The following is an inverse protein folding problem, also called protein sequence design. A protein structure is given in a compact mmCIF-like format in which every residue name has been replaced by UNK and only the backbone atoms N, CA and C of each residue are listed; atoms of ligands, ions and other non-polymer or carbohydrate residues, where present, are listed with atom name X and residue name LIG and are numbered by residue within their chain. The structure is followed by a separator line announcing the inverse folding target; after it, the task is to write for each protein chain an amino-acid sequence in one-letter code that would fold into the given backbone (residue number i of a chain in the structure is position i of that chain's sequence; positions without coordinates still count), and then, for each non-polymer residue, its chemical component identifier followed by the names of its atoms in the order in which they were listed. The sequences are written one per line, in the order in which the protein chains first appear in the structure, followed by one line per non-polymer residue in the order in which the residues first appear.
data_IF_937062108395
#
_entry.id   IF_937062108395
#
_cell.length_a   1.000
_cell.length_b   1.000
_cell.length_c   1.000
_cell.angle_alpha   90.00
_cell.angle_beta   90.00
_cell.angle_gamma   90.00
#
_symmetry.space_group_name_H-M   'P 1'
#
loop_
_entity.id
_entity.type
_entity.pdbx_description
1 polymer ?
#
# COMPACT_ATOMS: atom_id res chain seq x y z
N UNK A 1 19.43 -18.48 17.35
CA UNK A 1 19.70 -17.34 15.90
C UNK A 1 18.66 -17.17 14.74
N UNK A 2 17.46 -17.12 14.67
CA UNK A 2 16.35 -17.31 14.15
C UNK A 2 15.92 -15.75 14.66
N UNK A 3 16.13 -15.14 14.97
CA UNK A 3 15.26 -13.75 15.28
C UNK A 3 15.88 -12.36 14.73
N UNK A 4 17.29 -12.44 15.45
CA UNK A 4 18.22 -11.36 14.52
C UNK A 4 18.41 -11.40 13.32
N UNK A 5 18.54 -12.77 12.81
CA UNK A 5 18.03 -12.47 10.96
C UNK A 5 17.12 -12.12 10.62
N UNK A 6 15.93 -11.93 11.05
CA UNK A 6 14.61 -11.81 10.39
C UNK A 6 14.68 -9.97 10.34
N UNK A 7 14.77 -9.24 11.83
CA UNK A 7 14.86 -7.75 11.41
C UNK A 7 16.05 -7.56 10.90
N UNK A 8 17.13 -7.88 10.69
CA UNK A 8 18.26 -7.59 10.12
C UNK A 8 17.74 -7.98 8.83
N UNK A 9 17.42 -8.62 7.87
CA UNK A 9 16.99 -9.57 6.59
C UNK A 9 15.84 -8.37 5.96
N UNK A 10 14.58 -7.65 7.13
CA UNK A 10 13.66 -7.12 7.27
C UNK A 10 14.45 -5.58 6.77
N UNK A 11 15.17 -5.13 7.32
CA UNK A 11 15.51 -3.85 7.21
C UNK A 11 17.03 -4.05 5.59
N UNK A 12 17.47 -4.76 5.85
CA UNK A 12 18.54 -5.08 4.34
C UNK A 12 17.62 -5.63 3.37
N UNK A 13 15.92 -6.34 3.71
CA UNK A 13 15.42 -6.11 2.43
C UNK A 13 14.34 -5.08 1.94
N UNK A 14 14.01 -4.30 2.56
CA UNK A 14 13.54 -3.08 2.64
C UNK A 14 14.61 -2.08 1.81
N UNK A 15 16.02 -1.85 2.36
CA UNK A 15 16.85 -1.17 1.42
C UNK A 15 17.03 -1.40 0.33
N UNK A 16 17.39 -2.75 -0.14
CA UNK A 16 17.65 -3.18 -1.35
C UNK A 16 16.56 -3.29 -2.50
N UNK A 17 15.37 -3.33 -1.74
CA UNK A 17 14.11 -3.09 -2.55
C UNK A 17 14.12 -1.59 -3.09
N UNK A 18 14.58 -0.02 -2.29
CA UNK A 18 14.75 0.97 -2.92
C UNK A 18 14.98 1.12 -3.74
N UNK A 19 16.64 0.81 -3.84
CA UNK A 19 17.67 0.65 -4.93
C UNK A 19 17.10 0.07 -5.75
N UNK A 20 16.85 -0.85 -6.07
CA UNK A 20 16.13 -1.37 -7.00
C UNK A 20 15.37 -0.81 -7.51
N UNK A 21 14.48 -0.61 -6.97
CA UNK A 21 13.09 0.52 -7.63
C UNK A 21 13.84 1.75 -8.73
N UNK A 22 14.61 2.34 -7.73
CA UNK A 22 15.40 3.83 -8.18
C UNK A 22 16.13 3.57 -9.35
N UNK A 23 17.00 2.07 -9.46
CA UNK A 23 17.56 1.62 -10.61
C UNK A 23 16.67 1.41 -11.76
N UNK A 24 15.83 0.77 -11.16
CA UNK A 24 14.94 1.00 -12.79
C UNK A 24 14.28 2.23 -13.14
N UNK A 25 13.81 3.23 -12.26
CA UNK A 25 13.61 4.42 -12.88
C UNK A 25 14.24 5.24 -13.61
N UNK A 26 15.81 4.99 -13.00
CA UNK A 26 16.94 5.70 -13.76
C UNK A 26 17.02 4.74 -15.09
N UNK A 27 16.93 3.40 -15.68
CA UNK A 27 16.91 2.26 -16.52
C UNK A 27 14.70 3.12 -17.99
N UNK A 28 13.75 3.91 -16.92
CA UNK A 28 12.87 4.44 -18.03
C UNK A 28 13.80 5.45 -19.00
N UNK A 29 14.71 6.31 -18.68
CA UNK A 29 15.71 7.06 -19.44
C UNK A 29 16.84 6.44 -20.15
N UNK A 30 16.75 4.94 -20.08
CA UNK A 30 17.96 4.42 -20.86
C UNK A 30 17.70 4.68 -22.25
N UNK A 31 19.05 4.48 -23.22
CA UNK A 31 18.74 4.71 -24.87
C UNK A 31 17.84 3.77 -25.24
N UNK A 32 18.50 2.63 -24.91
CA UNK A 32 17.61 1.57 -25.72
C UNK A 32 16.29 0.89 -25.05
N UNK A 33 15.51 1.30 -26.15
CA UNK A 33 14.01 0.76 -25.93
C UNK A 33 13.60 -0.51 -25.09
N UNK A 34 14.63 -1.60 -25.51
CA UNK A 34 14.26 -2.76 -24.74
C UNK A 34 14.56 -2.86 -23.28
N UNK A 35 16.00 -1.76 -22.86
CA UNK A 35 16.01 -2.16 -21.75
C UNK A 35 14.67 -1.04 -20.61
N UNK A 36 14.04 0.35 -21.60
CA UNK A 36 13.00 1.01 -21.14
C UNK A 36 11.90 0.27 -21.13
N UNK A 37 11.68 -0.99 -21.44
CA UNK A 37 10.47 -1.46 -21.94
C UNK A 37 10.43 -2.49 -20.81
N UNK A 38 11.54 -3.13 -20.25
CA UNK A 38 12.08 -4.06 -19.52
C UNK A 38 11.96 -3.51 -17.98
N UNK A 39 12.34 -2.14 -17.68
CA UNK A 39 12.36 -1.46 -16.41
C UNK A 39 10.86 -0.96 -16.28
N UNK A 40 9.64 -0.83 -17.64
CA UNK A 40 8.44 -0.15 -17.17
C UNK A 40 7.61 -1.75 -16.89
N UNK A 41 7.99 -2.72 -17.55
CA UNK A 41 7.31 -4.10 -17.09
C UNK A 41 7.67 -4.29 -15.15
N UNK A 42 8.76 -4.49 -15.15
CA UNK A 42 9.05 -4.91 -14.09
C UNK A 42 8.70 -3.95 -12.98
N UNK A 43 8.61 -2.29 -12.95
CA UNK A 43 8.02 -1.88 -12.31
C UNK A 43 6.68 -1.75 -11.94
N UNK A 44 5.83 -2.29 -13.36
CA UNK A 44 4.41 -2.88 -13.02
C UNK A 44 4.00 -3.95 -11.98
N UNK A 45 4.81 -4.97 -12.40
CA UNK A 45 5.12 -5.79 -11.66
C UNK A 45 5.23 -6.19 -10.50
N UNK A 46 5.92 -5.23 -9.87
CA UNK A 46 5.76 -4.62 -8.20
C UNK A 46 4.27 -3.90 -7.61
N UNK A 47 3.95 -4.12 -8.60
CA UNK A 47 2.51 -3.50 -7.77
C UNK A 47 2.17 -1.78 -7.62
N UNK A 48 1.26 -1.95 -6.87
CA UNK A 48 1.01 -0.49 -6.33
C UNK A 48 1.82 0.18 -5.10
N UNK A 49 3.01 -0.76 -5.02
CA UNK A 49 3.97 0.07 -3.61
C UNK A 49 4.70 1.31 -4.56
N UNK A 50 4.81 0.68 -5.69
CA UNK A 50 6.18 1.89 -6.49
C UNK A 50 5.37 3.07 -6.97
N UNK A 51 3.70 3.34 -6.37
CA UNK A 51 2.98 4.64 -7.02
C UNK A 51 3.74 5.59 -6.42
N UNK A 52 4.31 5.52 -5.31
CA UNK A 52 5.15 7.21 -4.19
C UNK A 52 5.91 7.10 -5.06
N UNK A 53 6.97 6.67 -5.74
CA UNK A 53 8.48 6.82 -6.47
C UNK A 53 8.14 7.15 -7.66
N UNK A 54 6.84 6.56 -8.39
CA UNK A 54 7.10 7.19 -9.67
C UNK A 54 6.31 8.46 -9.96
N UNK A 55 5.31 8.88 -8.93
CA UNK A 55 5.09 10.13 -8.63
C UNK A 55 5.91 11.51 -8.27
N UNK A 56 6.60 10.99 -7.59
CA UNK A 56 8.10 11.18 -6.92
C UNK A 56 9.47 11.74 -8.00
N UNK A 57 9.39 10.71 -9.01
CA UNK A 57 10.13 10.97 -10.15
C UNK A 57 9.33 11.86 -10.93
N UNK A 58 8.09 11.63 -11.63
CA UNK A 58 7.59 12.32 -12.56
C UNK A 58 7.36 13.77 -12.22
N UNK A 59 7.43 14.15 -10.96
CA UNK A 59 7.42 15.86 -10.50
C UNK A 59 8.70 16.03 -10.44
N UNK A 60 9.83 15.46 -10.63
CA UNK A 60 11.51 15.53 -10.77
C UNK A 60 12.10 15.49 -12.23
N UNK A 61 11.85 15.00 -12.77
CA UNK A 61 12.09 14.88 -14.40
C UNK A 61 11.75 15.91 -15.57
N UNK A 62 12.11 16.41 -16.21
CA UNK A 62 11.46 17.12 -17.14
C UNK A 62 11.72 16.40 -18.88
N UNK A 63 12.08 15.32 -18.74
CA UNK A 63 11.90 14.09 -19.82
C UNK A 63 10.76 13.62 -20.10
N UNK A 64 9.89 14.21 -21.40
CA UNK A 64 8.87 14.05 -21.76
C UNK A 64 8.57 12.26 -21.88
N UNK A 65 9.57 11.69 -22.34
CA UNK A 65 9.38 9.89 -22.23
C UNK A 65 9.25 9.69 -21.05
N UNK A 66 10.22 10.09 -20.48
CA UNK A 66 10.26 9.04 -18.66
C UNK A 66 9.03 9.87 -17.94
N UNK A 67 7.68 10.67 -18.32
CA UNK A 67 6.75 11.01 -18.06
C UNK A 67 5.65 10.15 -18.56
N UNK A 68 5.92 10.32 -19.81
CA UNK A 68 5.11 9.18 -20.96
C UNK A 68 5.08 7.64 -20.18
N UNK A 69 5.93 7.17 -20.22
CA UNK A 69 6.26 5.63 -19.23
C UNK A 69 5.80 6.11 -18.00
N UNK A 70 6.00 6.73 -16.95
CA UNK A 70 5.33 6.78 -15.87
C UNK A 70 3.80 6.83 -15.71
N UNK A 71 3.51 7.31 -16.58
CA UNK A 71 1.55 7.80 -16.64
C UNK A 71 1.30 6.11 -17.20
N UNK A 72 2.36 5.33 -18.24
CA UNK A 72 1.56 4.10 -18.78
C UNK A 72 1.86 3.36 -17.33
N UNK A 73 2.74 3.12 -16.45
CA UNK A 73 3.05 2.16 -15.71
C UNK A 73 2.03 3.00 -14.36
N UNK A 74 1.36 3.70 -14.20
CA UNK A 74 0.48 4.19 -13.60
C UNK A 74 -1.37 3.46 -13.47
N UNK A 75 -1.38 4.31 -15.11
CA UNK A 75 -2.47 3.30 -15.83
C UNK A 75 -2.67 2.07 -15.47
N UNK A 76 -1.44 1.42 -15.68
CA UNK A 76 -1.31 -0.24 -15.74
C UNK A 76 -1.12 -0.63 -13.94
N UNK A 77 -1.41 0.06 -13.44
CA UNK A 77 -1.65 -0.32 -11.87
C UNK A 77 -2.88 0.25 -11.44
N UNK A 78 -3.72 0.46 -12.22
CA UNK A 78 -5.32 0.98 -11.84
C UNK A 78 -4.91 2.08 -10.78
N UNK A 79 -4.15 2.83 -11.01
CA UNK A 79 -3.96 4.48 -10.34
C UNK A 79 -3.89 5.62 -11.64
N UNK A 80 -4.55 6.98 -11.63
CA UNK A 80 -4.70 7.98 -12.02
C UNK A 80 -3.26 8.68 -12.43
N UNK A 81 -3.47 8.74 -13.65
CA UNK A 81 -2.21 9.96 -14.23
C UNK A 81 -1.37 10.95 -13.95
N UNK A 82 0.02 11.22 -12.99
CA UNK A 82 0.27 12.05 -12.18
C UNK A 82 -0.03 13.61 -13.28
N UNK A 83 -0.70 14.07 -13.59
CA UNK A 83 -1.66 15.01 -14.76
C UNK A 83 -2.97 14.92 -13.99
N UNK A 84 -3.48 13.94 -14.50
CA UNK A 84 -4.78 13.61 -13.79
C UNK A 84 -5.14 13.84 -12.12
N UNK A 85 -4.00 13.53 -11.68
CA UNK A 85 -4.23 13.88 -9.92
C UNK A 85 -4.15 15.09 -9.86
N UNK A 86 -3.50 16.68 -10.87
CA UNK A 86 -3.48 18.00 -10.51
C UNK A 86 -4.73 18.17 -10.68
N UNK A 87 -5.18 17.57 -11.62
CA UNK A 87 -6.69 18.38 -11.88
C UNK A 87 -7.72 17.61 -10.93
N UNK A 88 -7.59 16.39 -10.32
CA UNK A 88 -8.03 15.59 -9.36
C UNK A 88 -8.24 16.84 -8.15
N UNK A 89 -6.82 17.66 -7.78
CA UNK A 89 -6.38 18.39 -6.43
C UNK A 89 -7.28 19.86 -6.67
N UNK A 90 -6.76 20.46 -7.93
CA UNK A 90 -8.04 21.45 -8.24
C UNK A 90 -9.27 21.24 -8.45
N UNK A 91 -10.21 20.44 -9.05
CA UNK A 91 -11.98 20.34 -8.68
C UNK A 91 -12.05 19.72 -7.31
N UNK A 92 -11.20 19.50 -6.29
CA UNK A 92 -11.44 19.79 -4.85
C UNK A 92 -11.34 20.65 -4.77
N UNK A 93 -10.10 21.62 -4.69
CA UNK A 93 -10.02 22.89 -4.60
C UNK A 93 -10.94 23.92 -4.96
N UNK A 94 -11.47 23.81 -6.11
CA UNK A 94 -12.41 24.43 -6.57
C UNK A 94 -13.47 23.76 -5.91
N UNK A 95 -14.02 22.90 -5.72
CA UNK A 95 -15.22 22.63 -4.92
C UNK A 95 -15.29 23.01 -3.58
N UNK A 96 -13.93 23.22 -2.78
CA UNK A 96 -13.66 23.81 -1.39
C UNK A 96 -14.40 25.09 -1.74
N UNK A 97 -13.76 25.92 -2.45
CA UNK A 97 -14.11 27.49 -2.70
C UNK A 97 -15.74 27.91 -3.23
N UNK A 98 -16.39 26.44 -3.50
CA UNK A 98 -17.81 26.75 -3.66
C UNK A 98 -18.85 26.61 -2.69
N UNK A 99 -18.08 25.80 -1.77
CA UNK A 99 -18.89 25.74 -0.34
C UNK A 99 -18.67 27.36 0.01
N UNK A 100 -17.54 27.71 0.29
CA UNK A 100 -17.43 29.03 0.55
C UNK A 100 -17.87 30.10 0.05
N UNK A 101 -18.39 29.74 -0.75
CA UNK A 101 -18.71 30.99 -1.54
C UNK A 101 -20.17 31.32 -1.57
N UNK A 102 -20.86 32.41 -1.41
CA UNK A 102 -22.65 32.84 -1.24
C UNK A 102 -23.19 33.02 -1.98
N UNK A 103 -23.46 31.53 -2.92
CA UNK A 103 -24.21 30.87 -3.46
C UNK A 103 -25.62 30.39 -3.47
N UNK A 104 -26.64 30.49 -4.43
CA UNK A 104 -27.65 29.74 -4.65
C UNK A 104 -27.63 28.52 -4.55
N UNK A 105 -28.57 27.57 -3.71
CA UNK A 105 -28.53 26.07 -4.11
C UNK A 105 -28.64 25.89 -5.53
N UNK A 106 -29.50 26.99 -6.39
CA UNK A 106 -29.40 26.21 -7.74
C UNK A 106 -27.95 26.55 -8.47
N UNK A 107 -27.26 27.56 -8.16
CA UNK A 107 -25.77 27.64 -8.73
C UNK A 107 -24.60 26.99 -7.89
N UNK A 108 -24.84 26.69 -6.88
CA UNK A 108 -23.77 25.50 -6.11
C UNK A 108 -24.14 23.94 -7.10
N UNK A 109 -25.45 23.79 -6.81
CA UNK A 109 -26.19 22.17 -7.64
C UNK A 109 -25.22 22.38 -9.55
N UNK A 110 -25.49 23.46 -9.87
CA UNK A 110 -25.03 23.44 -11.07
C UNK A 110 -23.70 23.29 -11.27
N UNK A 111 -22.80 24.32 -10.46
CA UNK A 111 -21.61 24.02 -10.71
C UNK A 111 -20.43 23.36 -9.80
N UNK A 112 -21.26 22.36 -8.58
CA UNK A 112 -20.89 21.35 -8.44
C UNK A 112 -20.85 20.21 -9.62
N UNK A 113 -22.16 20.03 -9.96
CA UNK A 113 -22.28 18.78 -11.24
C UNK A 113 -21.89 18.99 -12.46
N UNK A 114 -21.17 19.89 -12.54
CA UNK A 114 -20.39 20.40 -13.89
C UNK A 114 -18.79 20.30 -13.11
N UNK A 115 -18.40 19.96 -12.04
CA UNK A 115 -17.25 19.39 -11.41
C UNK A 115 -17.40 17.87 -11.13
N UNK A 116 -18.24 17.55 -11.26
CA UNK A 116 -18.59 15.86 -11.08
C UNK A 116 -18.25 15.31 -12.36
N UNK A 117 -19.14 16.27 -13.66
CA UNK A 117 -18.40 15.14 -14.44
C UNK A 117 -17.32 15.61 -15.40
N UNK A 118 -16.40 16.44 -14.91
CA UNK A 118 -14.99 16.21 -14.99
C UNK A 118 -14.55 15.26 -14.58
N UNK A 119 -14.49 15.83 -13.35
CA UNK A 119 -13.74 14.30 -11.96
C UNK A 119 -14.32 12.56 -12.90
N UNK A 120 -15.83 12.36 -13.48
CA UNK A 120 -16.05 11.40 -14.21
C UNK A 120 -14.83 11.00 -15.16
N UNK A 121 -14.24 12.09 -15.82
CA UNK A 121 -13.66 11.65 -17.58
C UNK A 121 -11.98 11.07 -16.80
N UNK A 122 -11.76 11.63 -15.68
CA UNK A 122 -10.31 10.88 -15.16
C UNK A 122 -11.10 9.43 -14.91
N UNK A 123 -9.91 9.17 -15.67
CA UNK A 123 -9.70 7.63 -15.16
C UNK A 123 -9.10 6.91 -14.14
N UNK A 124 -9.75 5.96 -13.51
CA UNK A 124 -9.37 5.42 -12.66
C UNK A 124 -9.68 7.22 -11.13
N UNK A 125 -10.23 7.63 -10.72
CA UNK A 125 -10.62 9.07 -10.25
C UNK A 125 -11.09 8.29 -8.82
N UNK A 126 -11.95 7.08 -8.95
CA UNK A 126 -12.82 6.35 -8.05
C UNK A 126 -12.07 5.95 -7.23
N UNK A 127 -11.29 5.08 -7.59
CA UNK A 127 -9.90 4.62 -6.95
C UNK A 127 -9.43 5.57 -6.01
N UNK A 128 -8.54 6.03 -6.64
CA UNK A 128 -7.78 7.04 -5.52
C UNK A 128 -8.74 8.40 -4.86
N UNK A 129 -9.58 8.74 -4.79
CA UNK A 129 -10.62 9.36 -4.24
C UNK A 129 -10.98 8.06 -2.90
N UNK A 130 -11.06 7.06 -3.09
CA UNK A 130 -11.52 6.07 -2.17
C UNK A 130 -9.83 5.70 -1.05
N UNK A 131 -8.94 5.54 -2.02
CA UNK A 131 -7.69 5.61 -0.73
C UNK A 131 -7.07 6.83 -0.01
N UNK A 132 -7.39 7.93 -0.63
CA UNK A 132 -7.34 9.68 -0.03
C UNK A 132 -8.42 9.51 0.84
N UNK A 133 -9.37 8.98 0.95
CA UNK A 133 -10.54 9.04 2.28
C UNK A 133 -10.23 8.34 3.63
N UNK A 134 -9.45 6.92 2.81
CA UNK A 134 -8.88 6.62 3.82
C UNK A 134 -7.42 7.08 4.69
N UNK A 135 -7.04 8.13 4.48
CA UNK A 135 -6.06 9.10 4.62
C UNK A 135 -6.38 10.03 4.96
N UNK A 136 -7.39 10.82 4.63
CA UNK A 136 -8.01 12.56 4.98
C UNK A 136 -8.10 12.10 6.80
N UNK A 137 -7.18 13.39 6.74
CA UNK A 137 -7.57 13.70 8.64
C UNK A 137 -8.23 15.21 8.93
N UNK A 138 -8.65 15.49 7.95
CA UNK A 138 -9.17 17.20 7.71
C UNK A 138 -10.48 16.77 7.30
N UNK A 139 -11.62 17.35 8.10
CA UNK A 139 -13.09 16.91 8.04
C UNK A 139 -13.64 17.14 6.84
N UNK A 140 -13.41 18.50 6.31
CA UNK A 140 -13.63 19.09 5.28
C UNK A 140 -13.29 18.59 3.72
N UNK A 141 -11.91 18.08 3.80
CA UNK A 141 -11.35 17.29 2.77
C UNK A 141 -12.27 15.78 2.60
N UNK A 142 -12.33 15.29 3.81
CA UNK A 142 -13.02 13.82 4.36
C UNK A 142 -14.47 14.11 3.02
N UNK A 143 -15.28 14.82 3.30
CA UNK A 143 -16.36 15.46 2.87
C UNK A 143 -16.61 15.41 1.73
N UNK A 144 -15.70 16.15 0.72
CA UNK A 144 -15.53 16.46 -0.67
C UNK A 144 -15.25 15.23 -0.58
N UNK A 145 -13.90 14.77 -0.80
CA UNK A 145 -13.36 12.73 -1.13
C UNK A 145 -14.90 12.23 -1.44
N UNK A 146 -15.98 12.59 -0.57
CA UNK A 146 -16.83 11.26 -0.23
C UNK A 146 -17.84 11.78 -0.98
N UNK A 147 -18.26 12.87 -1.06
CA UNK A 147 -19.33 14.02 -2.20
C UNK A 147 -18.65 13.43 -3.26
N UNK A 148 -17.52 13.68 -4.02
CA UNK A 148 -17.17 12.99 -4.96
C UNK A 148 -17.24 11.69 -5.81
N UNK A 149 -16.35 10.93 -4.31
CA UNK A 149 -16.79 9.34 -4.55
C UNK A 149 -18.89 8.77 -5.16
N UNK A 150 -19.10 9.25 -4.49
CA UNK A 150 -20.43 9.17 -4.26
C UNK A 150 -21.58 9.33 -5.65
N UNK A 151 -20.86 10.45 -6.07
CA UNK A 151 -21.39 11.09 -7.19
C UNK A 151 -20.83 10.69 -8.79
N UNK A 152 -19.56 9.74 -8.05
CA UNK A 152 -19.09 8.93 -9.11
C UNK A 152 -19.95 7.52 -9.69
N UNK A 153 -19.87 6.95 -8.31
CA UNK A 153 -20.89 5.80 -8.01
C UNK A 153 -21.98 5.46 -8.86
N UNK A 154 -22.60 6.20 -9.38
CA UNK A 154 -23.78 6.11 -9.56
C UNK A 154 -25.10 6.64 -9.20
N UNK A 155 -24.84 6.76 -7.70
CA UNK A 155 -26.39 6.76 -7.21
C UNK A 155 -26.61 8.04 -7.43
N UNK A 156 -27.63 7.99 -8.46
CA UNK A 156 -28.68 9.19 -9.10
C UNK A 156 -29.48 9.37 -8.61
N UNK A 157 -29.36 9.86 -7.15
CA UNK A 157 -30.74 10.78 -6.17
C UNK A 157 -31.72 11.16 -7.09
N UNK A 158 -32.27 9.88 -7.77
CA UNK A 158 -33.90 10.91 -8.29
C UNK A 158 -34.84 11.73 -7.12
N UNK A 159 -34.11 11.67 -5.80
CA UNK A 159 -35.10 12.40 -4.86
C UNK A 159 -33.73 13.57 -4.05
N UNK A 160 -33.99 14.60 -4.99
CA UNK A 160 -32.84 15.52 -4.95
C UNK A 160 -31.83 15.60 -3.39
N UNK A 161 -30.32 15.25 -3.60
CA UNK A 161 -29.64 15.46 -2.19
C UNK A 161 -30.06 15.09 -0.90
N UNK A 162 -30.78 13.76 -0.74
CA UNK A 162 -31.88 13.42 0.38
C UNK A 162 -30.61 12.81 1.37
N UNK A 163 -30.03 12.51 0.95
CA UNK A 163 -28.94 11.27 1.94
C UNK A 163 -27.32 11.97 1.73
N UNK A 164 -27.05 13.20 2.22
CA UNK A 164 -25.51 13.07 3.01
C UNK A 164 -25.05 14.25 3.20
N UNK A 165 -25.35 15.28 2.19
CA UNK A 165 -25.35 16.89 1.79
C UNK A 165 -26.71 17.65 1.80
N UNK A 166 -27.28 17.87 2.56
CA UNK A 166 -28.75 18.76 2.63
C UNK A 166 -28.38 20.21 1.99
N UNK A 167 -28.46 20.72 1.15
CA UNK A 167 -27.76 22.22 0.33
C UNK A 167 -29.77 22.72 0.92
N UNK A 168 -29.51 23.59 2.18
CA UNK A 168 -30.84 24.16 2.26
C UNK A 168 -30.51 25.64 2.43
N UNK A 169 -31.55 26.31 2.31
CA UNK A 169 -31.06 28.10 1.95
C UNK A 169 -31.97 28.25 3.63
N UNK A 170 -31.18 29.15 4.20
CA UNK A 170 -32.02 29.65 5.50
C UNK A 170 -31.19 31.61 5.62
N UNK A 171 -33.01 32.70 5.12
CA UNK A 171 -32.19 33.39 5.43
C UNK A 171 -31.08 34.42 4.66
N UNK A 172 -31.20 33.54 3.00
CA UNK A 172 -30.37 34.28 1.59
C UNK A 172 -29.04 33.31 1.94
N UNK A 173 -28.87 32.65 2.72
CA UNK A 173 -27.62 31.81 3.16
C UNK A 173 -27.90 30.06 2.39
N UNK A 174 -26.69 30.01 1.86
CA UNK A 174 -26.62 28.36 1.97
C UNK A 174 -26.02 27.58 3.17
N UNK A 175 -26.47 26.88 3.35
CA UNK A 175 -26.04 25.79 4.60
C UNK A 175 -25.61 24.25 3.64
N UNK A 176 -24.94 24.10 4.00
CA UNK A 176 -24.95 22.67 3.46
C UNK A 176 -24.39 21.81 4.43
N UNK A 177 -25.48 21.01 4.93
CA UNK A 177 -25.07 19.92 5.73
C UNK A 177 -24.63 18.93 5.51
N UNK A 178 -22.87 18.68 5.74
CA UNK A 178 -22.64 17.10 4.97
C UNK A 178 -23.06 16.23 7.03
N UNK A 179 -23.31 15.01 6.34
CA UNK A 179 -23.45 14.39 7.92
C UNK A 179 -24.63 15.05 9.24
N UNK A 180 -24.66 14.35 10.03
CA UNK A 180 -25.37 15.15 11.53
C UNK A 180 -24.59 16.32 11.97
N UNK A 181 -24.34 17.41 11.10
CA UNK A 181 -23.52 18.36 11.47
C UNK A 181 -23.43 19.45 10.46
N UNK A 182 -24.42 20.75 11.13
CA UNK A 182 -24.65 21.94 10.49
C UNK A 182 -23.44 22.96 10.41
N UNK A 183 -23.03 22.87 9.01
CA UNK A 183 -21.77 24.34 8.97
C UNK A 183 -22.47 25.19 8.60
N UNK A 184 -22.62 26.25 9.41
CA UNK A 184 -23.39 27.70 9.12
C UNK A 184 -22.36 28.41 8.34
N UNK A 185 -23.54 28.87 7.38
CA UNK A 185 -21.97 29.78 6.73
C UNK A 185 -22.48 31.17 6.48
N UNK A 186 -22.30 31.79 7.15
CA UNK A 186 -22.47 33.27 7.55
C UNK A 186 -22.98 34.08 8.53
N UNK A 187 -22.15 34.83 9.21
CA UNK A 187 -22.73 36.28 10.01
C UNK A 187 -24.20 36.25 11.25
N UNK A 188 -23.68 35.36 12.13
CA UNK A 188 -24.62 36.53 13.83
C UNK A 188 -25.72 36.68 13.50
N UNK A 189 -26.20 35.25 14.74
CA UNK A 189 -27.02 35.19 14.96
C UNK A 189 -28.30 34.07 15.88
N UNK A 190 -27.95 33.75 16.88
CA UNK A 190 -28.13 32.24 17.67
C UNK A 190 -29.23 32.03 17.74
N UNK A 191 -30.04 31.54 16.86
CA UNK A 191 -30.97 30.13 17.43
C UNK A 191 -30.50 28.55 17.87
N UNK A 192 -30.67 28.21 18.62
CA UNK A 192 -30.83 26.96 19.29
C UNK A 192 -31.83 26.02 18.94
N UNK A 193 -31.36 25.35 18.00
CA UNK A 193 -32.25 24.08 17.42
C UNK A 193 -32.24 22.72 17.76
N UNK A 194 -33.14 22.06 18.40
CA UNK A 194 -33.04 20.68 18.64
C UNK A 194 -32.72 19.98 17.57
N UNK A 195 -31.79 18.90 17.74
CA UNK A 195 -30.87 17.98 17.08
C UNK A 195 -31.68 16.81 16.86
N UNK A 196 -32.98 16.82 15.95
CA UNK A 196 -33.03 15.54 15.46
C UNK A 196 -32.65 15.00 14.29
N UNK A 197 -32.10 13.65 15.44
CA UNK A 197 -31.39 12.59 14.81
C UNK A 197 -31.32 12.16 13.47
N UNK A 198 -30.92 13.32 12.47
CA UNK A 198 -30.55 12.34 11.31
C UNK A 198 -29.46 11.60 10.77
N UNK A 199 -29.93 10.49 10.96
CA UNK A 199 -28.64 9.21 10.58
C UNK A 199 -27.42 9.62 9.04
N UNK A 200 -26.87 10.91 9.34
CA UNK A 200 -26.21 11.17 8.20
C UNK A 200 -25.29 10.37 7.62
N UNK A 201 -25.04 10.16 6.67
CA UNK A 201 -24.19 9.61 5.77
C UNK A 201 -22.82 9.67 6.47
N UNK A 202 -21.72 9.13 6.66
CA UNK A 202 -20.60 9.61 7.89
C UNK A 202 -19.44 9.03 6.24
N UNK A 203 -18.58 9.19 5.71
CA UNK A 203 -17.51 8.64 5.14
C UNK A 203 -17.42 7.01 5.08
N UNK A 204 -17.60 6.22 6.23
CA UNK A 204 -17.74 5.44 6.45
C UNK A 204 -18.31 4.15 5.48
N UNK A 205 -19.89 5.04 5.95
CA UNK A 205 -20.91 4.49 4.82
C UNK A 205 -20.65 4.58 2.93
N UNK A 206 -20.14 5.70 2.67
CA UNK A 206 -19.59 5.60 1.36
C UNK A 206 -18.87 4.76 0.93
N UNK A 207 -17.99 4.20 1.97
CA UNK A 207 -17.03 3.08 1.71
C UNK A 207 -17.35 1.92 1.93
N UNK A 208 -18.43 1.70 2.51
CA UNK A 208 -19.25 0.42 2.57
C UNK A 208 -19.79 0.59 1.40
N UNK A 209 -20.72 1.34 1.09
CA UNK A 209 -21.71 1.65 -0.46
C UNK A 209 -20.46 0.69 -1.21
N UNK A 210 -19.66 1.52 -1.45
CA UNK A 210 -18.40 0.84 -2.67
C UNK A 210 -17.64 0.33 -2.39
N UNK A 211 -17.53 -0.73 -1.07
CA UNK A 211 -17.13 -2.25 -0.92
C UNK A 211 -18.41 -2.98 -1.33
N UNK A 212 -19.59 -2.95 -1.48
CA UNK A 212 -20.38 -3.40 -2.25
C UNK A 212 -20.98 -3.63 -3.74
N UNK A 213 -19.81 -2.39 -4.33
CA UNK A 213 -20.15 -2.68 -5.33
C UNK A 213 -19.46 -3.91 -6.35
N UNK A 214 -19.97 -4.31 -7.80
CA UNK A 214 -19.07 -5.55 -8.08
C UNK A 214 -17.70 -5.06 -8.89
N UNK A 215 -17.48 -4.00 -8.50
CA UNK A 215 -15.90 -3.82 -9.51
C UNK A 215 -15.18 -4.16 -8.06
N UNK A 216 -13.99 -5.22 -8.45
CA UNK A 216 -12.83 -5.76 -7.20
C UNK A 216 -11.82 -4.24 -6.47
N UNK A 217 -11.81 -3.57 -7.95
CA UNK A 217 -10.74 -2.54 -7.76
C UNK A 217 -10.84 -1.55 -6.53
N UNK A 218 -12.53 -1.05 -7.19
CA UNK A 218 -13.12 -0.45 -6.04
C UNK A 218 -13.53 -0.90 -4.48
N UNK A 219 -13.59 -1.90 -4.71
CA UNK A 219 -13.90 -3.36 -3.60
C UNK A 219 -12.76 -2.84 -2.58
N UNK A 220 -11.80 -3.42 -3.33
CA UNK A 220 -10.41 -3.58 -2.69
C UNK A 220 -9.75 -1.88 -1.90
N UNK A 221 -9.91 -0.85 -2.71
CA UNK A 221 -9.63 0.67 -2.25
C UNK A 221 -10.65 1.06 -1.22
N UNK A 222 -11.54 0.66 -0.87
CA UNK A 222 -13.15 0.72 0.01
C UNK A 222 -12.70 -0.11 1.15
N UNK A 223 -12.18 -1.18 1.46
CA UNK A 223 -11.57 -2.13 2.15
C UNK A 223 -10.30 -1.71 3.07
N UNK A 224 -9.17 -1.15 2.11
CA UNK A 224 -8.17 -0.55 2.68
C UNK A 224 -8.76 0.89 3.48
N UNK A 225 -9.37 1.67 2.91
CA UNK A 225 -9.74 2.79 3.52
C UNK A 225 -10.31 2.69 4.69
N UNK A 226 -11.32 1.90 5.00
CA UNK A 226 -12.24 1.42 5.69
C UNK A 226 -11.16 0.94 7.08
N UNK A 227 -10.38 -0.07 7.13
CA UNK A 227 -9.37 -0.38 7.52
C UNK A 227 -8.69 0.66 8.38
N UNK A 228 -7.87 1.42 7.75
CA UNK A 228 -7.07 2.76 7.71
C UNK A 228 -8.00 3.64 8.65
N UNK A 229 -9.03 3.80 8.48
CA UNK A 229 -9.95 4.35 9.50
C UNK A 229 -10.47 3.89 10.70
N UNK A 230 -10.20 2.92 11.06
CA UNK A 230 -10.26 1.82 11.96
C UNK A 230 -11.86 1.35 12.76
N UNK A 231 -12.64 1.38 11.52
CA UNK A 231 -14.12 1.91 11.39
C UNK A 231 -14.86 0.11 11.17
N UNK A 232 -14.24 -0.33 12.46
CA UNK A 232 -14.76 -2.04 12.44
C UNK A 232 -15.74 -2.54 12.38
N UNK A 233 -16.61 -1.51 12.79
CA UNK A 233 -18.39 -1.96 12.77
C UNK A 233 -18.46 -2.36 10.94
N UNK A 234 -18.21 -0.94 10.35
CA UNK A 234 -18.42 -1.10 9.05
C UNK A 234 -17.34 -2.79 8.11
N UNK A 235 -16.33 -2.63 8.63
CA UNK A 235 -15.62 -3.83 7.98
C UNK A 235 -16.25 -5.00 8.24
N UNK A 236 -17.42 -5.21 10.02
CA UNK A 236 -17.93 -6.50 10.51
C UNK A 236 -18.97 -6.57 9.60
N UNK A 237 -19.83 -5.67 9.51
CA UNK A 237 -20.89 -5.59 8.44
C UNK A 237 -20.51 -6.59 6.90
N UNK A 238 -20.00 -5.63 6.10
CA UNK A 238 -18.98 -6.27 5.29
C UNK A 238 -18.86 -7.93 5.41
N UNK A 239 -18.10 -8.33 6.20
CA UNK A 239 -18.08 -9.46 6.56
C UNK A 239 -19.31 -10.55 7.00
N UNK A 240 -20.29 -9.84 7.26
CA UNK A 240 -21.57 -10.44 7.48
C UNK A 240 -22.49 -10.16 6.16
N UNK A 241 -22.33 -9.28 5.54
CA UNK A 241 -23.08 -9.60 4.51
C UNK A 241 -22.30 -10.74 3.33
N UNK A 242 -20.99 -11.13 3.20
CA UNK A 242 -20.15 -11.16 2.68
C UNK A 242 -20.06 -12.83 2.92
N UNK A 243 -20.33 -12.74 3.75
CA UNK A 243 -20.75 -14.47 4.65
C UNK A 243 -21.97 -15.14 4.27
N UNK A 244 -22.61 -14.39 3.66
CA UNK A 244 -24.05 -14.94 3.01
C UNK A 244 -23.91 -15.98 2.04
N UNK A 245 -24.15 -17.25 1.55
CA UNK A 245 -23.36 -17.79 0.62
C UNK A 245 -24.03 -17.24 -0.63
N UNK A 246 -23.01 -16.60 -1.60
CA UNK A 246 -22.02 -17.77 -2.53
C UNK A 246 -20.88 -17.67 -3.15
N UNK A 247 -20.14 -18.80 -3.89
CA UNK A 247 -18.89 -19.18 -4.34
C UNK A 247 -17.93 -18.05 -4.28
N UNK A 248 -18.22 -17.02 -3.71
CA UNK A 248 -17.13 -16.19 -3.58
C UNK A 248 -15.25 -16.13 -2.92
N UNK A 249 -14.65 -15.38 -3.53
CA UNK A 249 -13.50 -15.42 -3.73
C UNK A 249 -12.59 -15.55 -2.45
N UNK A 250 -12.06 -16.83 -2.30
CA UNK A 250 -11.60 -17.27 -0.94
C UNK A 250 -10.22 -17.06 -0.30
N UNK A 251 -9.90 -15.87 -1.14
CA UNK A 251 -8.54 -14.65 -1.29
C UNK A 251 -9.27 -13.64 -0.27
N UNK A 252 -10.48 -12.90 -0.62
CA UNK A 252 -10.77 -11.70 -0.21
C UNK A 252 -11.49 -12.40 1.43
N UNK A 253 -12.22 -13.27 1.78
CA UNK A 253 -12.06 -13.75 3.03
C UNK A 253 -10.70 -13.81 4.16
N UNK A 254 -9.94 -14.36 3.58
CA UNK A 254 -8.49 -14.67 4.13
C UNK A 254 -8.38 -13.09 4.57
N UNK A 255 -8.07 -12.23 3.59
CA UNK A 255 -7.53 -10.94 4.02
C UNK A 255 -8.20 -10.11 4.90
N UNK A 256 -9.94 -9.73 4.82
CA UNK A 256 -11.05 -9.39 5.85
C UNK A 256 -10.74 -10.27 7.10
N UNK A 257 -10.52 -11.46 7.43
CA UNK A 257 -10.37 -11.94 8.27
C UNK A 257 -8.81 -11.95 8.75
N UNK A 258 -7.99 -11.42 8.75
CA UNK A 258 -6.36 -11.12 8.46
C UNK A 258 -6.76 -9.30 9.41
N UNK A 259 -7.32 -8.46 8.28
CA UNK A 259 -7.46 -7.52 8.97
C UNK A 259 -8.45 -6.63 10.16
N UNK A 260 -9.52 -8.33 10.57
CA UNK A 260 -10.35 -7.93 11.50
C UNK A 260 -9.70 -8.66 13.20
N UNK A 261 -8.43 -9.61 12.39
CA UNK A 261 -7.31 -10.08 13.54
C UNK A 261 -6.51 -9.23 14.12
N UNK A 262 -6.16 -8.33 13.41
CA UNK A 262 -5.61 -6.65 13.59
C UNK A 262 -6.11 -5.82 15.12
N UNK A 263 -7.22 -6.25 14.09
CA UNK A 263 -7.75 -4.64 15.05
C UNK A 263 -8.84 -4.64 16.38
N UNK A 264 -9.05 -6.15 15.89
CA UNK A 264 -9.64 -6.84 17.42
C UNK A 264 -9.19 -8.59 17.49
N UNK A 265 -8.11 -8.50 18.68
CA UNK A 265 -7.60 -9.13 19.36
C UNK A 265 -8.39 -9.86 20.13
N UNK A 266 -8.51 -11.39 19.95
CA UNK A 266 -9.19 -12.12 21.01
C UNK A 266 -9.65 -12.36 22.41
N UNK A 267 -10.99 -11.53 22.82
CA UNK A 267 -11.48 -11.16 24.12
C UNK A 267 -10.86 -12.63 24.95
N UNK A 268 -9.69 -13.42 24.62
CA UNK A 268 -9.52 -14.00 25.93
C UNK A 268 -7.87 -13.99 26.71
N UNK A 269 -8.57 -12.99 28.18
CA UNK A 269 -7.72 -12.01 28.43
C UNK A 269 -6.09 -12.73 29.23
N UNK A 270 -6.83 -14.30 29.46
CA UNK A 270 -5.90 -15.02 30.01
C UNK A 270 -4.85 -15.65 28.98
N UNK A 271 -5.82 -15.82 27.74
CA UNK A 271 -4.69 -16.07 26.54
C UNK A 271 -3.73 -15.62 26.11
N UNK A 272 -4.50 -14.15 26.29
CA UNK A 272 -3.39 -12.98 25.50
C UNK A 272 -2.58 -12.31 26.82
N UNK A 273 -2.88 -12.37 27.90
CA UNK A 273 -1.48 -12.32 29.32
C UNK A 273 -0.63 -13.85 29.11
N UNK A 274 -1.15 -14.99 28.62
CA UNK A 274 0.09 -16.29 28.64
C UNK A 274 1.12 -15.54 27.08
N UNK A 275 -0.52 -15.36 26.08
CA UNK A 275 0.53 -14.90 24.59
C UNK A 275 1.16 -13.40 24.96
N UNK A 276 1.36 -12.67 25.69
CA UNK A 276 2.05 -11.41 26.20
C UNK A 276 3.53 -11.62 27.26
N UNK A 277 3.36 -12.42 27.64
CA UNK A 277 4.75 -13.30 28.55
C UNK A 277 5.05 -14.20 27.95
N UNK A 278 4.69 -14.70 26.54
CA UNK A 278 5.69 -15.81 26.13
C UNK A 278 6.67 -14.56 25.21
N UNK A 279 5.77 -13.75 24.74
CA UNK A 279 6.13 -12.61 23.35
C UNK A 279 7.14 -11.92 24.64
N UNK A 280 7.04 -11.38 25.87
CA UNK A 280 8.31 -10.33 26.51
C UNK A 280 9.07 -11.42 27.00
N UNK A 281 8.94 -13.15 27.08
CA UNK A 281 10.14 -14.27 27.45
C UNK A 281 10.67 -14.02 26.18
N UNK A 282 9.92 -14.48 24.88
CA UNK A 282 11.13 -14.14 23.65
C UNK A 282 11.42 -13.06 23.09
N UNK A 283 11.22 -11.92 23.61
CA UNK A 283 11.84 -10.70 23.25
C UNK A 283 13.14 -10.66 24.45
N UNK A 284 12.83 -10.98 25.46
CA UNK A 284 13.77 -11.29 26.72
C UNK A 284 15.46 -12.35 26.18
N UNK A 285 14.64 -12.95 25.79
CA UNK A 285 15.66 -14.01 24.77
C UNK A 285 16.46 -13.39 23.82
N UNK A 286 15.67 -13.06 22.89
CA UNK A 286 16.36 -12.48 21.92
C UNK A 286 17.52 -11.42 22.15
N UNK A 287 17.07 -10.23 23.42
CA UNK A 287 17.77 -9.50 24.08
C UNK A 287 19.35 -9.93 24.22
N UNK A 288 18.96 -11.01 25.27
CA UNK A 288 20.18 -11.90 25.57
C UNK A 288 20.78 -12.46 24.94
N UNK A 289 20.31 -13.13 23.33
CA UNK A 289 21.39 -13.63 22.19
C UNK A 289 21.50 -13.02 21.64
N UNK A 290 21.15 -11.76 21.64
CA UNK A 290 21.94 -10.57 20.80
C UNK A 290 23.14 -10.05 21.60
N UNK A 291 22.99 -9.60 22.99
CA UNK A 291 23.77 -8.98 23.42
C UNK A 291 25.19 -10.39 23.74
N UNK A 292 24.91 -11.68 23.94
CA UNK A 292 25.98 -12.82 23.84
C UNK A 292 26.50 -12.83 22.33
N UNK A 293 26.38 -12.31 21.38
CA UNK A 293 26.60 -12.63 20.20
C UNK A 293 27.35 -11.44 19.78
N UNK A 294 26.83 -9.87 20.79
CA UNK A 294 27.86 -8.92 20.30
C UNK A 294 29.13 -8.53 21.62
N UNK A 295 29.53 -9.40 22.75
CA UNK A 295 30.10 -9.95 22.88
C UNK A 295 31.15 -10.54 22.47
N UNK A 296 30.98 -12.03 21.77
CA UNK A 296 31.68 -12.73 20.75
C UNK A 296 32.50 -11.73 19.69
N UNK A 297 31.84 -10.72 19.26
CA UNK A 297 32.69 -10.00 18.03
C UNK A 297 33.26 -9.20 18.53
N UNK A 298 33.16 -8.51 19.49
CA UNK A 298 33.57 -7.10 20.38
C UNK A 298 34.93 -7.87 21.49
N UNK A 299 34.49 -8.86 21.71
CA UNK A 299 35.69 -9.05 23.19
C UNK A 299 34.56 -8.41 24.09
N UNK A 300 34.11 -7.71 24.22
CA UNK A 300 33.48 -7.04 25.19
C UNK A 300 33.01 -7.30 26.28
N UNK A 301 32.98 -7.17 27.67
CA UNK A 301 32.02 -8.07 29.12
C UNK A 301 30.55 -7.27 29.20
N UNK A 302 30.43 -6.45 28.35
CA UNK A 302 29.49 -5.23 29.41
C UNK A 302 28.45 -5.74 28.34
N UNK A 303 26.93 -5.46 28.75
CA UNK A 303 25.59 -5.92 27.82
C UNK A 303 24.80 -6.78 29.08
N UNK A 304 23.58 -6.97 29.07
CA UNK A 304 23.13 -7.82 30.14
C UNK A 304 22.74 -9.02 29.68
N UNK A 305 23.04 -9.36 31.34
CA UNK A 305 23.05 -11.17 31.21
C UNK A 305 21.67 -11.65 31.84
N UNK A 306 21.47 -13.11 31.77
CA UNK A 306 20.43 -13.57 32.51
C UNK A 306 19.87 -12.98 34.07
N UNK A 307 20.89 -12.67 34.57
CA UNK A 307 20.88 -11.75 36.14
C UNK A 307 19.95 -10.34 35.95
N UNK A 308 20.49 -10.11 34.50
CA UNK A 308 20.05 -8.17 34.76
C UNK A 308 18.38 -7.94 34.78
N UNK A 309 17.81 -6.98 35.80
CA UNK A 309 16.69 -6.72 35.37
C UNK A 309 16.37 -6.11 34.20
N UNK A 310 15.13 -5.92 33.79
CA UNK A 310 14.42 -5.59 32.47
C UNK A 310 14.63 -4.08 32.38
N UNK A 311 14.88 -3.21 34.04
CA UNK A 311 15.29 -1.55 33.73
C UNK A 311 16.67 -1.34 33.60
N UNK A 312 17.26 -2.21 33.36
CA UNK A 312 18.64 -1.92 33.41
C UNK A 312 19.14 -2.35 32.01
N UNK A 313 18.32 -2.87 31.21
CA UNK A 313 18.18 -3.08 29.90
C UNK A 313 18.59 -1.79 28.62
N UNK A 314 17.71 -1.19 29.17
CA UNK A 314 18.11 0.41 28.40
C UNK A 314 19.06 1.37 28.77
N UNK A 315 19.85 1.03 30.53
CA UNK A 315 21.00 1.40 30.68
C UNK A 315 22.25 0.94 29.75
N UNK A 316 22.49 -0.65 29.61
CA UNK A 316 23.54 -1.79 29.27
C UNK A 316 23.14 -1.11 27.62
N UNK A 317 21.84 -0.63 27.02
CA UNK A 317 22.26 -0.52 25.52
C UNK A 317 22.41 0.99 25.38
N UNK A 318 22.38 1.63 26.15
CA UNK A 318 23.22 3.01 26.12
C UNK A 318 24.55 3.07 25.83
N UNK A 319 24.97 1.96 27.07
CA UNK A 319 26.42 2.13 27.22
C UNK A 319 27.48 1.86 25.64
N UNK A 320 26.24 0.40 25.58
CA UNK A 320 27.14 -0.21 23.81
C UNK A 320 26.23 1.21 22.59
N UNK A 321 25.45 1.66 22.60
CA UNK A 321 25.75 3.06 21.91
C UNK A 321 26.63 3.61 21.73
N UNK A 322 27.09 4.17 23.07
CA UNK A 322 28.20 4.98 23.71
C UNK A 322 29.38 4.30 22.82
N UNK A 323 29.63 3.12 23.71
CA UNK A 323 30.87 2.31 22.97
C UNK A 323 31.12 2.58 21.63
N UNK A 324 29.94 2.46 20.74
CA UNK A 324 29.68 1.75 19.00
C UNK A 324 30.16 3.33 18.47
N UNK A 325 29.85 4.35 18.70
CA UNK A 325 30.36 5.89 18.67
C UNK A 325 31.45 5.72 18.68
N UNK A 326 32.07 5.47 19.48
CA UNK A 326 33.96 5.47 19.35
C UNK A 326 34.62 4.39 18.71
N UNK A 327 33.77 3.61 19.06
CA UNK A 327 34.68 2.13 18.39
C UNK A 327 34.20 2.32 16.97
N UNK A 328 33.60 2.50 15.93
CA UNK A 328 33.12 2.33 14.67
C UNK A 328 34.00 3.04 13.81
N UNK A 329 35.14 3.74 14.36
CA UNK A 329 35.66 4.25 13.48
C UNK A 329 37.24 3.72 13.92
N UNK A 330 37.12 3.16 14.95
CA UNK A 330 38.75 2.20 15.11
C UNK A 330 39.04 1.38 13.99
N UNK A 331 40.42 1.00 14.13
CA UNK A 331 40.97 0.73 12.45
C UNK A 331 40.78 -1.08 12.47
N UNK A 332 40.36 -1.28 13.75
CA UNK A 332 40.06 -3.05 13.97
C UNK A 332 38.82 -3.17 13.45
N UNK A 333 37.72 -2.30 13.47
CA UNK A 333 36.44 -2.39 13.24
C UNK A 333 36.23 -2.23 11.78
N UNK A 334 36.77 -1.37 11.17
CA UNK A 334 37.48 -1.04 9.68
C UNK A 334 37.41 -2.47 8.95
N UNK A 335 38.62 -3.46 9.34
CA UNK A 335 39.27 -5.05 8.75
C UNK A 335 37.86 -5.59 9.07
N UNK A 336 37.17 -5.70 10.27
CA UNK A 336 36.31 -6.55 10.39
C UNK A 336 35.04 -6.20 9.44
N UNK A 337 34.85 -5.19 9.23
CA UNK A 337 33.58 -4.86 8.15
C UNK A 337 33.94 -5.14 7.31
N UNK A 338 35.39 -5.09 6.44
CA UNK A 338 35.62 -5.38 5.25
C UNK A 338 35.87 -7.11 5.20
N UNK A 339 36.26 -7.44 6.35
CA UNK A 339 35.76 -9.12 6.04
C UNK A 339 34.40 -9.79 5.70
N UNK A 340 34.13 -8.94 6.73
CA UNK A 340 32.36 -9.75 6.12
C UNK A 340 31.43 -8.75 5.10
N UNK A 341 32.37 -7.80 4.53
CA UNK A 341 31.50 -7.30 2.96
C UNK A 341 32.12 -8.22 1.78
N UNK A 342 33.79 -8.72 2.32
CA UNK A 342 34.27 -10.24 1.46
C UNK A 342 33.78 -11.22 1.49
N UNK A 343 33.37 -12.12 2.58
CA UNK A 343 32.40 -12.93 2.56
C UNK A 343 31.18 -12.95 2.31
N UNK A 344 29.74 -11.75 2.33
CA UNK A 344 29.08 -11.24 1.37
C UNK A 344 29.52 -11.25 0.08
N UNK A 345 29.98 -10.50 -0.53
CA UNK A 345 30.05 -11.24 -1.98
C UNK A 345 30.84 -12.32 -2.45
N UNK A 346 31.83 -13.52 -1.59
CA UNK A 346 31.66 -14.74 -1.62
C UNK A 346 30.38 -15.32 -2.09
N UNK A 347 29.24 -15.38 -1.09
CA UNK A 347 27.96 -15.78 -1.43
C UNK A 347 27.40 -15.81 -2.74
N UNK A 348 27.47 -14.00 -2.92
CA UNK A 348 26.56 -13.64 -4.12
C UNK A 348 27.35 -14.36 -5.27
N UNK A 349 28.93 -14.43 -4.98
CA UNK A 349 29.62 -15.10 -6.50
C UNK A 349 28.96 -16.43 -6.67
N UNK A 350 28.95 -16.90 -5.31
CA UNK A 350 28.66 -18.89 -5.25
C UNK A 350 27.48 -18.61 -5.78
N UNK A 351 26.46 -17.89 -5.34
CA UNK A 351 24.99 -17.91 -6.18
C UNK A 351 24.74 -17.90 -7.52
N UNK A 352 25.68 -16.84 -8.56
CA UNK A 352 25.86 -16.64 -9.73
C UNK A 352 26.07 -17.67 -10.04
N UNK A 353 27.94 -18.67 -9.46
CA UNK A 353 27.74 -19.51 -10.30
C UNK A 353 26.64 -20.79 -10.03
N UNK A 354 26.18 -20.84 -9.60
CA UNK A 354 24.80 -22.17 -9.54
C UNK A 354 23.51 -21.49 -10.38
N UNK A 355 23.51 -20.71 -10.56
CA UNK A 355 22.60 -19.97 -11.42
C UNK A 355 23.25 -20.22 -13.10
N UNK A 356 24.34 -19.61 -13.17
CA UNK A 356 25.01 -19.94 -14.73
C UNK A 356 25.13 -21.48 -14.74
N UNK A 357 25.69 -22.59 -13.86
CA UNK A 357 25.51 -23.87 -14.43
C UNK A 357 23.93 -24.36 -15.00
N UNK A 358 22.76 -23.71 -13.95
CA UNK A 358 21.64 -23.82 -14.36
C UNK A 358 21.10 -23.80 -15.78
N UNK A 359 21.76 -22.36 -16.00
CA UNK A 359 21.79 -21.53 -17.65
C UNK A 359 22.34 -22.69 -18.27
N UNK A 360 23.73 -23.30 -18.21
CA UNK A 360 24.20 -23.85 -19.09
C UNK A 360 23.87 -25.28 -19.49
N UNK A 361 23.01 -25.79 -18.09
CA UNK A 361 22.40 -27.22 -18.57
C UNK A 361 21.00 -26.93 -19.02
N UNK A 362 20.41 -26.09 -18.85
CA UNK A 362 19.35 -25.59 -19.87
C UNK A 362 19.29 -25.95 -21.06
N UNK A 363 20.72 -24.69 -22.15
CA UNK A 363 20.87 -25.01 -23.20
C UNK A 363 21.67 -25.87 -23.65
N UNK A 364 22.31 -27.05 -22.94
CA UNK A 364 22.75 -28.33 -23.11
C UNK A 364 21.40 -29.13 -23.74
N UNK A 365 20.09 -29.20 -22.88
CA UNK A 365 19.18 -29.62 -22.71
C UNK A 365 18.04 -28.87 -24.28
N UNK A 366 18.13 -27.61 -24.37
CA UNK A 366 17.70 -26.96 -26.22
C UNK A 366 18.61 -27.46 -27.13
N UNK A 367 19.66 -27.67 -26.92
CA UNK A 367 20.85 -28.21 -28.07
C UNK A 367 20.40 -29.64 -28.37
N UNK A 368 19.88 -30.54 -27.51
CA UNK A 368 19.55 -31.64 -27.55
C UNK A 368 18.40 -32.34 -28.47
N UNK A 369 17.58 -31.71 -27.66
CA UNK A 369 15.86 -30.80 -28.83
C UNK A 369 16.17 -30.53 -29.85
N UNK A 370 17.20 -29.72 -30.50
CA UNK A 370 16.83 -29.22 -31.40
C UNK A 370 18.03 -30.30 -32.42
N UNK A 371 18.86 -31.18 -32.08
CA UNK A 371 19.26 -32.18 -32.45
C UNK A 371 18.12 -33.48 -33.09
N UNK A 372 17.37 -33.82 -32.05
CA UNK A 372 16.31 -34.54 -31.99
C UNK A 372 15.67 -33.94 -33.00
N UNK A 373 14.89 -32.84 -33.52
CA UNK A 373 14.16 -31.92 -34.57
C UNK A 373 15.07 -32.15 -35.61
N UNK A 374 16.14 -31.90 -36.21
CA UNK A 374 17.28 -32.08 -37.19
C UNK A 374 17.37 -33.57 -37.80
N UNK A 375 17.22 -34.63 -36.96
CA UNK A 375 17.07 -36.16 -36.96
C UNK A 375 16.06 -37.03 -36.14
N UNK A 376 14.97 -36.68 -36.84
CA UNK A 376 13.67 -36.85 -36.27
C UNK A 376 13.80 -38.40 -36.52
N UNK A 377 14.08 -39.03 -35.10
CA UNK A 377 14.27 -40.72 -35.03
C UNK A 377 13.18 -40.81 -35.82
N UNK A 378 13.09 -42.04 -36.34
CA UNK A 378 11.67 -42.80 -37.44
C UNK A 378 10.85 -43.35 -36.49
N UNK A 379 9.08 -42.86 -36.52
CA UNK A 379 8.60 -43.22 -35.16
C UNK A 379 8.45 -44.77 -35.07
N UNK A 380 8.23 -45.25 -33.68
CA UNK A 380 8.76 -46.44 -33.51
C UNK A 380 7.04 -46.87 -34.47
N UNK A 381 6.03 -46.18 -34.63
CA UNK A 381 5.07 -46.56 -35.85
C UNK A 381 5.61 -46.60 -37.12
N UNK A 382 6.18 -45.89 -37.57
CA UNK A 382 6.62 -46.20 -38.91
C UNK A 382 7.38 -47.62 -39.43
N UNK A 383 8.57 -47.94 -37.96
CA UNK A 383 9.30 -49.59 -38.02
C UNK A 383 7.40 -50.08 -37.96
N UNK A 384 6.82 -50.79 -37.33
CA UNK A 384 5.82 -51.04 -37.15
C UNK A 384 4.95 -51.73 -38.38
N UNK A 385 4.41 -50.50 -39.60
CA UNK A 385 4.57 -50.48 -40.55
C UNK A 385 5.22 -51.25 -41.69
N UNK A 386 6.25 -51.24 -41.33
CA UNK A 386 7.28 -51.92 -42.56
C UNK A 386 7.38 -53.37 -41.77
N UNK A 387 7.81 -53.97 -40.93
CA UNK A 387 7.42 -55.02 -40.33
C UNK A 387 5.58 -55.84 -40.52
N UNK A 388 5.27 -55.39 -40.46
CA UNK A 388 3.47 -55.38 -40.86
C UNK A 388 2.95 -56.03 -42.39
N UNK A 389 4.65 -56.30 -43.52
CA UNK A 389 3.80 -56.12 -45.10
C UNK A 389 5.20 -57.23 -45.30
#
# INVERSE_FOLDING_TARGET
MRVVGVMTVLVLAVLCFADEIDDLLAKLGAEDWNERETASKALAEKGSSVIPRLLEAYGKTEDSEIKLRINLILKQLGHPTAEALADIDKYLSEYQKLVEAPLTKEEFTKQTQALVEQMKKIENAATHLAARLGDAKDENLSLALAFFLKAMLGDETDEGFGGGTSVVERGGQVIVRVGAKKIVMGGGGGEEEEEEGLEGQTPAKVLLDMAKTGNESLKEAALKALAKRKELVAVKELIETLSAPPEEDDNLQRMLRRQLRKANPPADEEAEKKEAEKRKEKEKQLKLRLAAALRELTGQSFGPDDKTQESDFVTEIGKWQDWWKTAKDAAEYKEAKLKEQMLVLRLKEANIKRQLRAYEKKKEELMKALDDLKNPKESPYEKQQEEGK
#
